data_IF_611599768105
#
_entry.id   IF_611599768105
#
_cell.length_a   1.000
_cell.length_b   1.000
_cell.length_c   1.000
_cell.angle_alpha   90.00
_cell.angle_beta   90.00
_cell.angle_gamma   90.00
#
_symmetry.space_group_name_H-M   'P 1'
#
loop_
_entity.id
_entity.type
_entity.pdbx_description
1 polymer ?
#
# COMPACT_ATOMS: atom_id res chain seq x y z
N UNK A 1 32.63 39.24 53.93
CA UNK A 1 31.64 38.00 53.81
C UNK A 1 30.42 38.66 53.02
N UNK A 2 29.83 39.39 53.17
CA UNK A 2 28.19 39.76 52.74
C UNK A 2 28.23 39.63 51.01
N UNK A 3 29.49 39.88 50.81
CA UNK A 3 29.19 39.86 49.29
C UNK A 3 29.21 38.93 47.96
N UNK A 4 29.41 38.01 48.70
CA UNK A 4 29.27 36.39 48.12
C UNK A 4 28.31 35.75 48.45
N UNK A 5 27.63 36.10 49.83
CA UNK A 5 26.01 35.21 50.06
C UNK A 5 24.84 35.90 48.78
N UNK A 6 25.35 37.49 48.26
CA UNK A 6 24.25 37.65 47.53
C UNK A 6 24.26 37.29 46.29
N UNK A 7 25.69 36.35 45.58
CA UNK A 7 25.67 36.48 44.55
C UNK A 7 25.03 34.75 44.63
N UNK A 8 25.31 34.25 45.42
CA UNK A 8 24.81 32.77 45.74
C UNK A 8 23.76 32.79 45.33
N UNK A 9 22.66 33.47 46.02
CA UNK A 9 21.41 33.95 45.91
C UNK A 9 20.92 33.94 44.34
N UNK A 10 21.38 34.87 43.52
CA UNK A 10 21.26 35.39 41.87
C UNK A 10 21.29 33.74 41.13
N UNK A 11 22.45 32.97 41.91
CA UNK A 11 22.83 31.55 41.02
C UNK A 11 21.52 31.01 41.40
N UNK A 12 21.27 30.67 42.04
CA UNK A 12 20.18 29.43 42.28
C UNK A 12 18.86 30.06 42.02
N UNK A 13 18.63 31.32 42.00
CA UNK A 13 17.49 32.22 41.12
C UNK A 13 17.37 31.79 40.19
N UNK A 14 18.58 31.94 39.33
CA UNK A 14 18.65 31.99 37.60
C UNK A 14 18.29 30.50 37.40
N UNK A 15 19.11 29.79 38.53
CA UNK A 15 18.93 28.03 38.21
C UNK A 15 17.53 27.61 38.24
N UNK A 16 16.98 28.13 39.35
CA UNK A 16 15.56 27.91 39.60
C UNK A 16 14.57 28.02 38.85
N UNK A 17 14.74 29.14 37.82
CA UNK A 17 13.88 29.77 36.47
C UNK A 17 14.40 28.96 35.39
N UNK A 18 15.51 28.42 34.83
CA UNK A 18 16.09 27.33 34.17
C UNK A 18 15.25 26.03 34.25
N UNK A 19 15.45 25.81 35.59
CA UNK A 19 14.29 24.16 35.82
C UNK A 19 12.90 24.90 35.42
N UNK A 20 12.56 25.59 35.49
CA UNK A 20 10.38 25.84 35.59
C UNK A 20 10.47 26.10 33.70
N UNK A 21 11.86 26.38 32.93
CA UNK A 21 11.60 26.75 31.42
C UNK A 21 11.77 24.83 30.81
N UNK A 22 11.75 24.09 31.56
CA UNK A 22 11.49 22.42 31.03
C UNK A 22 9.81 22.42 30.65
N UNK A 23 9.97 23.25 29.00
CA UNK A 23 8.86 22.90 28.64
C UNK A 23 7.75 22.22 29.19
N UNK A 24 6.51 21.81 29.14
CA UNK A 24 5.38 20.58 29.02
C UNK A 24 5.59 20.38 27.67
N UNK A 25 6.37 19.22 27.43
CA UNK A 25 6.46 18.57 25.78
C UNK A 25 4.82 18.31 26.04
N UNK A 26 4.01 19.61 25.22
CA UNK A 26 2.27 19.07 24.70
C UNK A 26 2.73 17.80 23.81
N UNK A 27 2.81 16.61 24.59
CA UNK A 27 2.02 15.68 23.82
C UNK A 27 0.53 16.16 23.19
N UNK A 28 0.94 16.17 21.83
CA UNK A 28 -0.33 16.00 21.18
C UNK A 28 -1.36 15.01 21.33
N UNK A 29 -2.18 14.98 21.68
CA UNK A 29 -3.63 13.88 22.12
C UNK A 29 -3.23 13.16 20.68
N UNK A 30 -2.72 12.50 20.54
CA UNK A 30 -2.62 12.10 18.74
C UNK A 30 -3.58 10.76 18.89
N UNK A 31 -4.37 10.20 17.82
CA UNK A 31 -4.75 11.41 17.53
C UNK A 31 -6.26 12.56 17.68
N UNK A 32 -5.79 13.78 17.05
CA UNK A 32 -6.54 15.42 17.17
C UNK A 32 -7.16 15.39 15.90
N UNK A 33 -6.87 14.80 14.87
CA UNK A 33 -7.61 14.89 13.65
C UNK A 33 -7.55 13.88 12.34
N UNK A 34 -8.95 14.11 11.65
CA UNK A 34 -8.97 12.56 10.94
C UNK A 34 -7.48 12.04 10.43
N UNK A 35 -8.14 10.60 10.02
CA UNK A 35 -6.34 10.12 9.47
C UNK A 35 -6.85 9.78 7.82
N UNK A 36 -5.73 10.30 6.83
CA UNK A 36 -6.08 9.64 5.77
C UNK A 36 -5.41 8.25 5.36
N UNK A 37 -5.80 7.42 4.61
CA UNK A 37 -5.97 6.14 4.35
C UNK A 37 -5.58 6.00 3.09
N UNK A 38 -4.64 6.27 2.09
CA UNK A 38 -4.82 5.90 1.01
C UNK A 38 -4.58 4.71 0.60
N UNK A 39 -5.15 4.45 -0.69
CA UNK A 39 -5.75 2.94 -1.06
C UNK A 39 -4.53 2.99 -2.48
N UNK A 40 -4.50 1.87 -2.74
CA UNK A 40 -3.50 2.15 -3.64
C UNK A 40 -3.87 1.57 -4.76
N UNK A 41 -5.45 1.13 -4.87
CA UNK A 41 -6.32 0.26 -6.25
C UNK A 41 -7.88 0.61 -5.99
N UNK A 42 -8.37 1.14 -6.84
CA UNK A 42 -9.65 2.04 -7.30
C UNK A 42 -10.77 0.67 -5.87
N UNK A 43 -12.11 1.53 -5.85
CA UNK A 43 -13.00 0.97 -4.93
C UNK A 43 -13.71 -0.28 -5.58
N UNK A 44 -14.08 -1.19 -4.91
CA UNK A 44 -15.04 -2.31 -4.91
C UNK A 44 -14.03 -3.45 -5.22
N UNK A 45 -12.63 -3.09 -5.54
CA UNK A 45 -11.43 -4.53 -5.14
C UNK A 45 -11.26 -4.78 -3.73
N UNK A 46 -10.59 -5.91 -3.40
CA UNK A 46 -10.35 -6.51 -2.59
C UNK A 46 -9.37 -5.43 -1.57
N UNK A 47 -8.27 -4.23 -1.69
CA UNK A 47 -7.71 -3.71 -1.23
C UNK A 47 -8.50 -2.53 -0.52
N UNK A 48 -9.83 -1.93 -1.05
CA UNK A 48 -10.80 -1.63 -0.53
C UNK A 48 -11.70 -2.43 0.35
N UNK A 49 -11.97 -3.28 0.53
CA UNK A 49 -12.86 -4.19 1.06
C UNK A 49 -12.06 -4.62 2.58
N UNK A 50 -10.66 -4.74 2.27
CA UNK A 50 -9.67 -4.54 3.86
C UNK A 50 -9.74 -3.33 4.21
N UNK A 51 -9.54 -2.51 3.44
CA UNK A 51 -9.51 -0.97 4.31
C UNK A 51 -10.76 -0.44 5.26
N UNK A 52 -12.04 -1.21 4.59
CA UNK A 52 -13.14 -0.97 5.17
C UNK A 52 -13.22 -1.20 6.66
N UNK A 53 -12.89 -3.08 6.38
CA UNK A 53 -13.48 -3.61 7.48
C UNK A 53 -12.18 -3.64 8.66
N UNK A 54 -11.03 -2.42 8.30
CA UNK A 54 -10.26 -2.06 9.41
C UNK A 54 -10.30 -0.82 10.27
N UNK A 55 -10.93 -0.16 8.76
CA UNK A 55 -11.11 1.10 9.52
C UNK A 55 -12.50 1.74 10.37
N UNK A 56 -13.47 0.97 10.40
CA UNK A 56 -14.54 1.17 11.50
C UNK A 56 -13.72 0.71 12.44
N UNK A 57 -13.39 -0.66 13.43
CA UNK A 57 -12.59 -0.81 14.95
C UNK A 57 -11.53 0.50 15.02
N UNK A 58 -10.80 0.95 13.76
CA UNK A 58 -9.58 1.85 14.08
C UNK A 58 -10.45 3.24 14.25
N UNK A 59 -11.28 3.72 13.75
CA UNK A 59 -12.56 4.91 13.96
C UNK A 59 -12.86 4.71 15.60
N UNK A 60 -13.50 3.88 16.19
CA UNK A 60 -14.05 3.48 17.05
C UNK A 60 -12.54 3.49 18.15
N UNK A 61 -11.54 2.91 17.91
CA UNK A 61 -10.43 2.76 19.01
C UNK A 61 -10.14 4.19 19.28
N UNK A 62 -9.42 4.80 17.73
CA UNK A 62 -8.61 5.90 18.14
C UNK A 62 -9.73 7.42 18.32
N UNK A 63 -11.31 7.19 18.40
CA UNK A 63 -11.78 8.35 18.41
C UNK A 63 -11.76 9.51 17.06
N UNK A 64 -11.04 8.75 16.03
CA UNK A 64 -10.88 9.98 14.54
C UNK A 64 -11.18 9.07 13.69
N UNK A 65 -12.36 9.86 12.64
CA UNK A 65 -12.59 9.54 11.40
C UNK A 65 -11.21 9.23 10.21
N UNK A 66 -11.14 7.72 10.11
CA UNK A 66 -10.28 7.40 8.71
C UNK A 66 -11.11 7.54 7.48
N UNK A 67 -10.31 8.33 6.50
CA UNK A 67 -10.60 8.90 5.22
C UNK A 67 -10.22 8.42 4.30
N UNK A 68 -11.23 7.47 3.51
CA UNK A 68 -10.24 6.77 2.11
C UNK A 68 -10.41 7.62 1.07
N UNK A 69 -8.92 7.21 0.69
CA UNK A 69 -8.32 8.14 -0.93
C UNK A 69 -8.03 7.70 -1.37
N UNK A 70 -8.56 6.92 -2.68
CA UNK A 70 -8.18 6.09 -3.63
C UNK A 70 -7.21 7.00 -4.95
N UNK A 71 -5.99 5.85 -4.96
CA UNK A 71 -5.03 6.51 -6.15
C UNK A 71 -4.94 5.37 -6.89
N UNK A 72 -5.48 4.46 -7.42
CA UNK A 72 -4.93 3.52 -8.35
C UNK A 72 -4.00 3.65 -9.55
N UNK A 73 -3.44 2.87 -9.44
CA UNK A 73 -2.43 2.76 -10.84
C UNK A 73 -1.33 2.08 -10.86
N UNK A 74 -0.25 1.37 -11.90
CA UNK A 74 1.22 1.24 -11.56
C UNK A 74 1.22 0.42 -10.28
N UNK A 75 0.29 -0.67 -10.45
CA UNK A 75 0.16 -1.78 -9.15
C UNK A 75 0.55 -1.02 -7.90
N UNK A 76 -0.24 -0.31 -7.79
CA UNK A 76 -0.18 0.58 -6.27
C UNK A 76 0.61 1.40 -6.36
N UNK A 77 1.66 1.66 -7.17
CA UNK A 77 3.15 2.69 -7.18
C UNK A 77 2.85 4.22 -7.27
N UNK A 78 1.62 4.53 -7.80
CA UNK A 78 0.70 6.33 -7.49
C UNK A 78 0.51 6.19 -6.09
N UNK A 79 0.03 5.32 -5.74
CA UNK A 79 -0.64 5.55 -3.70
C UNK A 79 0.86 5.07 -3.05
N UNK A 80 1.90 4.83 -3.03
CA UNK A 80 3.34 4.89 -2.49
C UNK A 80 3.89 5.86 -2.91
N UNK A 81 4.21 6.36 -3.76
CA UNK A 81 4.95 7.47 -4.28
C UNK A 81 4.12 8.92 -3.77
N UNK A 82 2.80 8.74 -3.33
CA UNK A 82 2.26 10.10 -3.00
C UNK A 82 1.94 10.12 -1.58
N UNK A 83 1.93 8.65 -0.90
CA UNK A 83 2.11 8.80 0.41
C UNK A 83 3.83 8.62 1.16
N UNK A 84 4.70 8.78 0.05
CA UNK A 84 6.16 8.61 0.90
C UNK A 84 5.87 10.12 0.57
N UNK A 85 5.55 10.95 0.28
CA UNK A 85 5.75 12.78 -0.40
C UNK A 85 4.88 13.33 1.36
N UNK A 86 4.13 12.49 2.14
CA UNK A 86 3.84 12.92 3.14
C UNK A 86 4.28 12.74 4.45
N UNK A 87 3.99 13.79 5.74
CA UNK A 87 4.87 13.72 6.62
C UNK A 87 4.03 12.32 7.12
N UNK A 88 5.58 12.04 8.43
CA UNK A 88 5.57 10.74 8.48
C UNK A 88 4.61 11.30 10.15
N UNK A 89 3.53 11.17 10.20
CA UNK A 89 3.14 11.96 11.69
C UNK A 89 2.27 11.16 12.02
N UNK A 90 1.99 9.78 11.58
CA UNK A 90 0.38 8.97 11.63
C UNK A 90 -0.39 9.26 11.35
N UNK A 91 -0.65 10.55 10.71
CA UNK A 91 -1.71 10.90 9.86
C UNK A 91 -2.03 10.08 8.67
N UNK A 92 -1.12 9.44 7.91
CA UNK A 92 -1.54 9.26 6.77
C UNK A 92 -0.96 7.94 6.92
N UNK A 93 -1.86 6.75 6.36
CA UNK A 93 -1.71 5.36 6.22
C UNK A 93 -1.84 5.02 4.66
N UNK A 94 -1.16 3.63 3.97
CA UNK A 94 -1.26 3.55 3.08
C UNK A 94 -1.71 2.04 2.65
N UNK A 95 -2.82 1.72 2.17
CA UNK A 95 -3.00 -0.04 1.88
C UNK A 95 -2.88 -0.29 0.50
N UNK A 96 -1.79 -0.66 0.28
CA UNK A 96 -1.09 -1.31 -0.55
C UNK A 96 -0.53 -2.92 -0.75
N UNK A 97 -0.62 -3.61 -1.67
CA UNK A 97 -0.09 -4.86 -2.09
C UNK A 97 1.79 -5.01 -1.88
N UNK A 98 2.06 -6.61 -1.42
CA UNK A 98 3.67 -6.17 -1.17
C UNK A 98 4.49 -6.26 -2.47
N UNK A 99 3.36 -7.10 -3.54
CA UNK A 99 4.36 -6.62 -4.59
C UNK A 99 4.47 -4.99 -5.28
N UNK A 100 3.65 -3.56 -4.68
CA UNK A 100 3.47 -2.26 -4.55
C UNK A 100 5.45 -2.03 -3.81
N UNK A 101 5.88 -2.62 -3.11
CA UNK A 101 7.29 -2.43 -2.66
C UNK A 101 8.33 -3.50 -2.83
N UNK A 102 7.61 -4.68 -3.48
CA UNK A 102 8.88 -5.71 -3.23
C UNK A 102 9.17 -6.05 -5.25
N UNK A 103 8.19 -5.37 -5.99
CA UNK A 103 8.31 -5.55 -6.96
C UNK A 103 8.40 -4.42 -7.99
N UNK A 104 7.43 -3.37 -7.22
CA UNK A 104 7.47 -2.03 -8.69
C UNK A 104 8.83 -1.30 -8.50
N UNK A 105 9.51 -1.39 -7.12
CA UNK A 105 10.98 -0.67 -7.32
C UNK A 105 11.85 -0.62 -8.08
N UNK A 106 12.07 -2.45 -8.49
CA UNK A 106 13.14 -2.99 -9.44
C UNK A 106 12.39 -2.96 -10.82
N UNK A 107 11.43 -2.43 -11.20
CA UNK A 107 10.96 -1.79 -12.54
C UNK A 107 11.28 -0.32 -12.86
N UNK A 108 12.40 -0.06 -12.31
CA UNK A 108 12.86 1.47 -12.26
C UNK A 108 11.59 2.41 -12.75
N UNK A 109 10.61 2.56 -12.34
CA UNK A 109 9.21 3.70 -12.75
C UNK A 109 8.69 4.01 -11.84
N UNK A 110 9.38 4.18 -10.19
CA UNK A 110 9.06 4.53 -8.84
C UNK A 110 10.32 5.45 -8.65
N UNK A 111 10.11 6.34 -7.53
CA UNK A 111 11.30 6.93 -7.18
C UNK A 111 11.41 6.40 -5.44
N UNK A 112 10.03 5.74 -4.87
CA UNK A 112 10.53 4.82 -3.70
C UNK A 112 11.16 3.55 -3.65
N UNK A 113 11.71 3.26 -2.11
CA UNK A 113 12.00 2.10 -1.79
C UNK A 113 11.32 1.39 -1.09
N UNK A 114 11.58 0.33 -0.78
CA UNK A 114 10.48 -0.47 0.22
C UNK A 114 10.98 0.08 2.00
N UNK A 115 12.16 0.55 2.13
CA UNK A 115 12.86 0.76 3.09
C UNK A 115 11.89 2.59 3.47
N UNK A 116 11.33 3.14 2.91
CA UNK A 116 10.53 4.13 2.79
C UNK A 116 9.64 4.34 3.60
N UNK A 117 8.95 3.22 3.80
CA UNK A 117 8.03 3.34 4.62
C UNK A 117 8.29 2.40 6.29
N UNK A 118 7.01 2.66 6.91
CA UNK A 118 7.31 1.56 8.19
C UNK A 118 5.97 0.72 7.94
N UNK A 119 6.12 -0.53 7.90
CA UNK A 119 5.30 -1.89 8.04
C UNK A 119 4.32 -1.93 9.28
N UNK A 120 3.36 -1.17 9.27
CA UNK A 120 2.54 -1.68 11.00
C UNK A 120 2.15 -3.61 11.04
N UNK A 121 1.25 -3.78 9.78
CA UNK A 121 0.80 -5.17 10.00
C UNK A 121 0.66 -5.57 8.58
N UNK A 122 0.21 -6.63 7.84
CA UNK A 122 -0.56 -7.48 7.28
C UNK A 122 -2.27 -7.83 7.48
N UNK A 123 -2.99 -7.24 6.79
CA UNK A 123 -4.32 -7.24 6.78
C UNK A 123 -4.91 -8.80 5.66
N UNK A 124 -3.96 -9.00 5.09
CA UNK A 124 -4.71 -10.70 4.52
C UNK A 124 -3.41 -10.57 3.55
N UNK A 125 -3.77 -12.47 3.21
CA UNK A 125 -2.39 -13.19 2.42
C UNK A 125 -3.78 -13.15 0.90
N UNK A 126 -2.81 -12.94 0.01
CA UNK A 126 -3.30 -13.37 -1.49
C UNK A 126 -2.73 -14.22 -1.87
N UNK A 127 -4.58 -15.17 -2.27
CA UNK A 127 -4.38 -16.20 -3.05
C UNK A 127 -4.70 -15.87 -4.53
N UNK A 128 -4.46 -16.14 -5.45
CA UNK A 128 -4.31 -15.73 -6.91
C UNK A 128 -5.02 -16.91 -8.03
N UNK A 129 -6.13 -17.31 -8.29
CA UNK A 129 -6.73 -18.32 -9.28
C UNK A 129 -6.48 -17.60 -10.53
N UNK A 130 -6.15 -18.37 -11.98
CA UNK A 130 -6.73 -18.44 -12.90
C UNK A 130 -8.03 -18.36 -13.48
N UNK A 131 -8.33 -17.80 -14.14
CA UNK A 131 -10.18 -18.03 -14.29
C UNK A 131 -10.72 -18.00 -15.82
N UNK A 132 -11.21 -18.91 -15.87
CA UNK A 132 -11.71 -19.11 -17.02
C UNK A 132 -13.26 -19.32 -17.45
N UNK A 133 -14.18 -18.54 -19.02
CA UNK A 133 -15.29 -19.19 -18.68
C UNK A 133 -15.60 -20.65 -19.67
N UNK A 134 -16.25 -20.78 -18.67
CA UNK A 134 -16.77 -22.53 -18.66
C UNK A 134 -17.23 -22.97 -19.84
N UNK A 135 -17.64 -22.29 -20.82
CA UNK A 135 -17.90 -22.61 -22.42
C UNK A 135 -16.75 -22.43 -23.16
N UNK A 136 -15.47 -22.26 -22.55
CA UNK A 136 -13.79 -22.39 -23.62
C UNK A 136 -13.43 -24.42 -23.98
N UNK A 137 -12.92 -24.06 -24.53
CA UNK A 137 -12.42 -25.39 -25.34
C UNK A 137 -11.90 -26.65 -24.30
N UNK A 138 -11.20 -25.85 -23.23
CA UNK A 138 -10.34 -26.56 -22.33
C UNK A 138 -11.00 -26.59 -21.10
N UNK A 139 -10.36 -27.77 -19.87
CA UNK A 139 -10.70 -27.50 -18.87
C UNK A 139 -10.28 -27.03 -17.25
N UNK A 140 -8.75 -27.63 -17.90
CA UNK A 140 -7.60 -26.91 -17.15
C UNK A 140 -6.69 -25.91 -17.60
N UNK A 141 -5.30 -25.51 -16.48
CA UNK A 141 -4.34 -24.70 -16.94
C UNK A 141 -3.69 -25.47 -18.36
N UNK A 142 -3.14 -26.65 -18.41
CA UNK A 142 -2.26 -27.44 -18.97
C UNK A 142 -3.08 -27.85 -20.52
N UNK A 143 -4.47 -28.31 -20.53
CA UNK A 143 -5.55 -28.25 -22.05
C UNK A 143 -5.74 -26.80 -22.72
N UNK A 144 -5.50 -25.80 -21.46
CA UNK A 144 -5.30 -24.51 -22.18
C UNK A 144 -3.83 -24.27 -23.40
N UNK A 145 -3.15 -24.17 -22.14
CA UNK A 145 -1.65 -24.45 -22.72
C UNK A 145 -1.59 -24.65 -24.09
N UNK A 146 -2.03 -26.55 -24.51
CA UNK A 146 -1.65 -27.36 -25.52
C UNK A 146 -2.84 -27.05 -26.59
N UNK A 147 -3.96 -26.55 -25.86
CA UNK A 147 -5.21 -25.81 -27.31
C UNK A 147 -4.35 -24.43 -27.76
N UNK A 148 -3.76 -23.79 -26.98
CA UNK A 148 -3.22 -22.55 -27.36
C UNK A 148 -1.79 -22.84 -28.54
N UNK A 149 -1.38 -23.82 -28.23
CA UNK A 149 -0.30 -24.31 -29.41
C UNK A 149 -0.48 -24.63 -30.27
N UNK A 150 -1.57 -25.84 -30.70
CA UNK A 150 -1.65 -26.62 -31.29
C UNK A 150 -2.53 -26.13 -32.26
N UNK A 151 -3.24 -25.12 -32.14
CA UNK A 151 -4.69 -24.17 -32.86
C UNK A 151 -3.62 -22.88 -33.21
N UNK A 152 -2.48 -22.53 -32.75
CA UNK A 152 -1.89 -21.01 -32.86
C UNK A 152 -2.91 -19.73 -32.00
N UNK A 153 -3.20 -20.47 -31.27
CA UNK A 153 -4.27 -19.48 -30.55
C UNK A 153 -3.85 -18.52 -28.92
N UNK A 154 -4.04 -17.09 -29.69
CA UNK A 154 -3.39 -16.00 -28.89
C UNK A 154 -4.05 -16.28 -27.15
N UNK A 155 -3.75 -16.45 -25.70
CA UNK A 155 -4.60 -16.43 -24.79
C UNK A 155 -4.76 -15.21 -24.09
N UNK A 156 -5.86 -14.53 -24.40
CA UNK A 156 -6.11 -12.96 -23.57
C UNK A 156 -5.81 -12.96 -22.23
N UNK A 157 -4.88 -12.28 -21.24
CA UNK A 157 -4.51 -12.20 -20.15
C UNK A 157 -5.08 -11.13 -19.73
N UNK A 158 -6.20 -10.85 -18.59
CA UNK A 158 -5.89 -9.90 -17.60
C UNK A 158 -5.14 -9.18 -16.72
N UNK A 159 -4.74 -8.33 -16.95
CA UNK A 159 -3.31 -8.06 -15.93
C UNK A 159 -3.65 -6.38 -15.21
N UNK A 160 -3.81 -6.65 -13.62
CA UNK A 160 -3.56 -5.86 -13.24
C UNK A 160 -2.43 -4.96 -12.90
N UNK A 161 -1.61 -5.33 -13.25
CA UNK A 161 0.21 -4.55 -13.29
C UNK A 161 1.26 -5.27 -13.82
N UNK A 162 2.56 -5.06 -13.45
CA UNK A 162 3.50 -5.04 -13.77
C UNK A 162 3.64 -6.54 -13.28
N UNK A 163 3.54 -6.85 -11.86
CA UNK A 163 3.49 -8.51 -11.70
C UNK A 163 3.32 -9.72 -12.58
N UNK A 164 1.91 -9.24 -12.57
CA UNK A 164 1.13 -10.65 -13.04
C UNK A 164 1.79 -10.60 -14.43
N UNK A 165 1.83 -9.50 -14.89
CA UNK A 165 2.54 -9.40 -16.59
C UNK A 165 3.95 -10.43 -16.49
N UNK A 166 4.91 -9.96 -15.31
CA UNK A 166 5.68 -11.10 -15.63
C UNK A 166 5.73 -12.19 -15.12
N UNK A 167 5.35 -13.02 -14.54
CA UNK A 167 4.24 -14.23 -14.15
C UNK A 167 3.91 -14.51 -15.50
N UNK A 168 3.27 -14.01 -16.08
CA UNK A 168 2.56 -15.12 -17.30
C UNK A 168 3.39 -14.83 -18.89
N UNK A 169 4.55 -13.93 -18.49
CA UNK A 169 5.64 -13.89 -19.61
C UNK A 169 6.71 -15.18 -19.36
N UNK A 170 6.52 -15.40 -17.74
CA UNK A 170 7.86 -16.64 -17.28
C UNK A 170 6.61 -18.05 -17.71
N UNK A 171 5.47 -17.86 -17.75
CA UNK A 171 4.79 -19.32 -18.30
C UNK A 171 4.62 -19.25 -20.19
N UNK A 172 4.68 -18.36 -20.45
CA UNK A 172 4.97 -18.08 -21.91
C UNK A 172 6.29 -18.98 -22.34
N UNK A 173 6.97 -18.03 -21.71
CA UNK A 173 8.50 -18.64 -21.92
C UNK A 173 8.85 -19.82 -21.78
N UNK A 174 8.38 -20.29 -20.29
CA UNK A 174 8.32 -21.74 -20.53
C UNK A 174 7.39 -23.35 -21.40
N UNK A 175 6.51 -22.72 -21.24
CA UNK A 175 5.23 -23.72 -22.55
C UNK A 175 5.14 -23.55 -23.73
N UNK A 176 5.80 -21.95 -24.14
CA UNK A 176 5.81 -22.05 -25.55
C UNK A 176 4.34 -21.44 -25.72
N UNK A 177 3.57 -21.01 -25.29
CA UNK A 177 2.22 -20.51 -25.64
C UNK A 177 2.33 -19.24 -25.91
N UNK A 178 0.88 -18.69 -26.68
CA UNK A 178 1.11 -17.10 -26.75
C UNK A 178 0.32 -16.57 -25.92
N UNK A 179 0.33 -15.63 -25.13
CA UNK A 179 -0.32 -14.80 -24.24
C UNK A 179 -0.04 -13.08 -24.94
N UNK A 180 -1.60 -12.42 -24.88
CA UNK A 180 -1.53 -11.05 -24.96
C UNK A 180 -2.13 -10.64 -23.57
N UNK A 181 -1.23 -10.03 -23.13
CA UNK A 181 -1.67 -9.24 -21.33
C UNK A 181 -2.94 -7.99 -21.79
N UNK A 182 -3.85 -8.06 -21.56
CA UNK A 182 -5.05 -6.87 -21.57
C UNK A 182 -4.53 -6.35 -20.19
N UNK A 183 -3.93 -4.80 -19.99
CA UNK A 183 -4.45 -3.92 -18.72
C UNK A 183 -5.76 -3.77 -18.16
N UNK A 184 -6.26 -3.91 -17.16
CA UNK A 184 -7.16 -3.98 -16.15
C UNK A 184 -7.14 -3.35 -14.75
N UNK A 185 -8.05 -2.08 -14.90
CA UNK A 185 -7.87 -1.29 -13.57
C UNK A 185 -8.57 -1.26 -12.57
N UNK A 186 -8.03 -2.42 -11.78
CA UNK A 186 -8.68 -3.15 -10.60
C UNK A 186 -9.29 -3.83 -10.65
N UNK A 187 -9.55 -4.90 -9.06
CA UNK A 187 -10.34 -6.68 -9.43
C UNK A 187 -11.73 -6.45 -9.67
N UNK A 188 -12.67 -5.24 -9.60
CA UNK A 188 -13.52 -5.34 -9.43
C UNK A 188 -14.14 -5.20 -11.52
N UNK A 189 -13.35 -4.39 -12.07
CA UNK A 189 -13.03 -4.26 -13.64
C UNK A 189 -12.41 -5.94 -14.19
N UNK A 190 -11.46 -6.48 -13.49
CA UNK A 190 -11.07 -7.90 -14.01
C UNK A 190 -12.66 -9.03 -13.99
N UNK A 191 -13.24 -9.14 -13.02
CA UNK A 191 -14.56 -9.85 -12.68
C UNK A 191 -15.65 -9.57 -13.72
N UNK A 192 -15.70 -7.91 -14.04
CA UNK A 192 -16.77 -7.79 -15.50
C UNK A 192 -16.73 -7.78 -16.84
N UNK A 193 -14.84 -8.75 -16.85
CA UNK A 193 -13.88 -8.36 -18.43
C UNK A 193 -14.20 -10.05 -18.58
N UNK A 194 -14.68 -10.96 -17.68
CA UNK A 194 -14.20 -12.45 -18.27
C UNK A 194 -15.93 -12.63 -18.88
#
# INVERSE_FOLDING_TARGET
>A
MFKFLNIYKYIIFVFSIMILSVGSSFSSDFPNKPIEMIIGFKPGGFSDAMARKISEPLTEKLGQTIVHKYMGGAGGGIAATAAMSKKADGYTLLVATSLTFAFNPHQGKVTYNKEDFDYLLTMARFEGAYVSLSNKPWKDFSSMIEYSKSNNYPLRFGSLGPADRAQIDAVAKATGAQFIPVPIKGGANMMQSI
#
